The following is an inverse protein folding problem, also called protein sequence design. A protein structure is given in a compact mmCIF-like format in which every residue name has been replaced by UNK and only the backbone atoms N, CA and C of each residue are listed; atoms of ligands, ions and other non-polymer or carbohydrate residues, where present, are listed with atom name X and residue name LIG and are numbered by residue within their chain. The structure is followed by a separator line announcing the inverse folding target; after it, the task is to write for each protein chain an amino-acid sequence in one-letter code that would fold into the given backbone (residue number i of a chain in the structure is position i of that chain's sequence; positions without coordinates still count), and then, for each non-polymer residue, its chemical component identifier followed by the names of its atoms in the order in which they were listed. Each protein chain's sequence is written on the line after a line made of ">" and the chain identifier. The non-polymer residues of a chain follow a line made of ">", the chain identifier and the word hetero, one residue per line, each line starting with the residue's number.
data_IF_474161856322
#
_entry.id   IF_474161856322
#
_cell.length_a   1.000
_cell.length_b   1.000
_cell.length_c   1.000
_cell.angle_alpha   90.00
_cell.angle_beta   90.00
_cell.angle_gamma   90.00
#
_symmetry.space_group_name_H-M   'P 1'
#
loop_
_entity.id
_entity.type
_entity.pdbx_description
1 polymer ?
#
# COMPACT_ATOMS: atom_id res chain seq x y z
N UNK A 1 -24.08 -6.08 -5.46
CA UNK A 1 -23.38 -7.21 -5.09
C UNK A 1 -22.67 -6.56 -4.06
N UNK A 2 -22.64 -7.25 -2.49
CA UNK A 2 -21.63 -6.93 -1.12
C UNK A 2 -20.71 -7.54 -1.72
N UNK A 3 -19.22 -6.98 -1.85
CA UNK A 3 -18.09 -7.56 -1.56
C UNK A 3 -18.23 -8.33 -0.35
N UNK A 4 -17.83 -9.36 -0.34
CA UNK A 4 -17.40 -10.74 0.48
C UNK A 4 -16.14 -9.87 0.49
N UNK A 5 -15.52 -9.55 1.61
CA UNK A 5 -14.47 -9.56 2.12
C UNK A 5 -14.97 -11.09 2.46
N UNK A 6 -14.29 -11.98 2.36
CA UNK A 6 -13.20 -13.26 2.92
C UNK A 6 -12.84 -12.95 3.75
N UNK A 7 -13.93 -12.98 5.26
CA UNK A 7 -12.98 -12.67 6.28
C UNK A 7 -12.67 -14.26 6.49
N UNK A 8 -11.55 -14.38 5.94
CA UNK A 8 -9.94 -15.04 6.17
C UNK A 8 -9.97 -15.03 7.93
N UNK A 9 -9.53 -15.73 8.90
CA UNK A 9 -9.15 -15.57 10.07
C UNK A 9 -7.24 -14.68 9.88
N UNK A 10 -7.49 -13.43 10.19
CA UNK A 10 -6.29 -12.51 9.45
C UNK A 10 -5.28 -13.25 10.63
N UNK A 11 -5.56 -13.59 11.34
CA UNK A 11 -4.59 -14.12 12.40
C UNK A 11 -3.42 -15.26 11.72
N UNK A 12 -2.27 -14.11 11.32
CA UNK A 12 -0.94 -14.53 11.45
C UNK A 12 -0.30 -14.91 9.81
N UNK A 13 -0.35 -15.22 9.10
CA UNK A 13 -0.07 -15.87 8.34
C UNK A 13 0.22 -15.85 6.67
N UNK A 14 0.52 -14.83 5.71
CA UNK A 14 1.27 -14.64 4.64
C UNK A 14 1.24 -16.33 4.56
N UNK A 15 0.29 -16.80 3.57
CA UNK A 15 0.91 -17.98 3.31
C UNK A 15 0.98 -18.28 1.87
N UNK A 16 2.20 -19.25 1.81
CA UNK A 16 2.67 -19.36 0.00
C UNK A 16 1.91 -19.68 -0.89
N UNK A 17 0.89 -20.59 -0.65
CA UNK A 17 -0.45 -21.24 -1.30
C UNK A 17 -1.67 -20.33 -1.77
N UNK A 18 -1.81 -19.35 -1.03
CA UNK A 18 -2.65 -18.47 -1.04
C UNK A 18 -1.95 -17.08 -1.99
N UNK A 19 -1.04 -16.92 -1.92
CA UNK A 19 0.15 -16.11 -2.65
C UNK A 19 0.30 -16.81 -4.01
N UNK A 20 0.98 -17.60 -4.04
CA UNK A 20 0.28 -18.42 -5.39
C UNK A 20 -0.67 -18.54 -6.28
N UNK A 21 -1.99 -18.74 -5.57
CA UNK A 21 -3.45 -18.45 -5.93
C UNK A 21 -3.33 -16.68 -6.45
N UNK A 22 -3.22 -16.21 -5.57
CA UNK A 22 -3.58 -14.54 -5.80
C UNK A 22 -2.51 -13.97 -7.03
N UNK A 23 -1.25 -15.20 -7.43
CA UNK A 23 -0.28 -14.14 -8.14
C UNK A 23 -1.37 -14.74 -9.38
N UNK A 24 -1.75 -16.11 -9.71
CA UNK A 24 -2.39 -16.70 -10.99
C UNK A 24 -3.56 -15.81 -11.23
N UNK A 25 -4.23 -15.58 -10.09
CA UNK A 25 -5.68 -14.70 -10.28
C UNK A 25 -5.48 -13.05 -10.79
N UNK A 26 -4.81 -12.60 -10.40
CA UNK A 26 -3.90 -11.54 -10.68
C UNK A 26 -3.63 -11.77 -12.01
N UNK A 27 -2.90 -12.05 -12.70
CA UNK A 27 -2.28 -12.36 -14.13
C UNK A 27 -3.07 -13.02 -14.92
N UNK A 28 -4.22 -13.42 -14.67
CA UNK A 28 -5.37 -14.01 -15.32
C UNK A 28 -6.59 -13.01 -15.54
N UNK A 29 -6.60 -11.93 -14.65
CA UNK A 29 -7.50 -11.31 -14.76
C UNK A 29 -6.85 -9.80 -15.23
N UNK A 30 -5.47 -9.46 -15.41
CA UNK A 30 -4.49 -8.85 -16.51
C UNK A 30 -4.56 -7.85 -15.18
N UNK A 31 -3.78 -8.23 -13.81
CA UNK A 31 -3.75 -7.35 -12.99
C UNK A 31 -2.24 -6.79 -12.75
N UNK A 32 -1.92 -5.92 -12.20
CA UNK A 32 -0.51 -5.21 -12.09
C UNK A 32 0.49 -5.69 -11.27
N UNK A 33 -0.25 -6.37 -10.16
CA UNK A 33 0.73 -7.27 -9.24
C UNK A 33 -0.37 -7.31 -7.66
N UNK A 34 0.37 -8.38 -6.80
CA UNK A 34 -0.35 -8.69 -5.70
C UNK A 34 -0.42 -8.22 -4.70
N UNK A 35 -1.16 -7.30 -3.56
CA UNK A 35 -1.11 -6.39 -2.40
C UNK A 35 -0.90 -7.48 -1.32
N UNK A 36 -0.27 -7.43 -0.56
CA UNK A 36 0.54 -8.13 0.32
C UNK A 36 0.49 -7.17 1.63
N UNK A 37 0.23 -7.67 3.64
CA UNK A 37 0.40 -6.76 4.67
C UNK A 37 1.62 -7.37 5.35
N UNK A 38 2.07 -7.19 5.92
CA UNK A 38 3.11 -8.12 6.28
C UNK A 38 2.73 -8.56 7.84
N UNK A 39 2.29 -9.07 8.06
CA UNK A 39 1.37 -9.66 9.77
C UNK A 39 0.20 -8.50 10.40
N UNK A 40 0.27 -8.78 11.56
CA UNK A 40 -0.50 -8.36 12.38
C UNK A 40 0.53 -7.85 13.58
N UNK A 41 0.87 -6.81 14.12
CA UNK A 41 1.03 -6.08 15.29
C UNK A 41 0.05 -6.82 16.63
N UNK A 42 1.13 -7.86 17.84
CA UNK A 42 0.53 -8.22 18.61
C UNK A 42 0.21 -9.55 18.22
N UNK A 43 0.38 -10.70 17.11
CA UNK A 43 0.66 -11.91 16.76
C UNK A 43 1.94 -12.27 17.27
N UNK A 44 2.84 -11.84 17.98
CA UNK A 44 3.88 -12.24 18.22
C UNK A 44 5.25 -11.28 18.24
N UNK A 45 6.37 -11.51 18.21
CA UNK A 45 7.74 -10.47 18.10
C UNK A 45 7.99 -10.12 16.69
N UNK A 46 7.92 -8.61 16.71
CA UNK A 46 7.57 -8.55 14.89
C UNK A 46 8.59 -9.12 14.09
N UNK A 47 10.08 -8.72 14.71
CA UNK A 47 11.19 -9.63 14.02
C UNK A 47 10.79 -11.54 13.65
N UNK A 48 10.13 -11.99 13.99
CA UNK A 48 9.23 -13.62 14.18
C UNK A 48 8.33 -13.50 12.66
N UNK A 49 7.14 -12.38 13.07
CA UNK A 49 6.40 -12.34 12.02
C UNK A 49 7.03 -11.84 10.69
N UNK A 50 8.19 -11.19 10.88
CA UNK A 50 8.33 -9.83 8.99
C UNK A 50 9.53 -11.59 8.99
N UNK A 51 10.00 -12.32 9.81
CA UNK A 51 10.89 -13.76 8.97
C UNK A 51 9.76 -14.32 8.41
N UNK A 52 8.87 -14.87 9.10
CA UNK A 52 7.56 -15.60 8.39
C UNK A 52 7.27 -15.28 7.20
N UNK A 53 6.78 -14.05 7.17
CA UNK A 53 6.22 -13.26 5.81
C UNK A 53 7.30 -13.30 4.65
N UNK A 54 8.62 -13.17 5.32
CA UNK A 54 9.54 -13.01 4.28
C UNK A 54 10.08 -14.49 3.31
N UNK A 55 9.81 -15.58 4.34
CA UNK A 55 10.19 -16.78 3.64
C UNK A 55 8.77 -17.19 2.59
N UNK A 56 7.93 -16.82 3.43
CA UNK A 56 6.88 -17.45 2.52
C UNK A 56 6.37 -16.64 1.44
N UNK A 57 6.76 -15.49 1.12
CA UNK A 57 7.01 -14.81 -0.20
C UNK A 57 8.04 -15.14 -0.72
N UNK A 58 9.49 -15.97 -0.18
CA UNK A 58 10.50 -16.13 -1.13
C UNK A 58 9.86 -17.46 -2.05
N UNK A 59 9.19 -18.62 -1.24
CA UNK A 59 8.68 -19.71 -2.31
C UNK A 59 8.15 -19.43 -3.43
N UNK A 60 7.32 -18.16 -3.47
CA UNK A 60 6.76 -17.60 -4.62
C UNK A 60 7.11 -16.69 -5.72
N UNK A 61 8.71 -16.04 -5.16
CA UNK A 61 8.70 -14.87 -5.97
C UNK A 61 9.20 -15.69 -7.36
N UNK A 62 9.79 -17.10 -7.49
CA UNK A 62 9.85 -17.52 -8.68
C UNK A 62 9.08 -17.49 -9.78
N UNK A 63 7.65 -17.98 -9.09
CA UNK A 63 6.41 -18.01 -9.99
C UNK A 63 5.82 -16.30 -10.26
N UNK A 64 5.73 -15.22 -9.21
CA UNK A 64 5.62 -13.82 -9.63
C UNK A 64 6.90 -13.04 -10.72
N UNK A 65 8.09 -13.80 -11.15
CA UNK A 65 8.93 -13.51 -12.04
C UNK A 65 8.29 -13.85 -13.52
N UNK A 66 7.72 -15.41 -13.15
CA UNK A 66 7.27 -15.71 -14.45
C UNK A 66 5.82 -15.22 -14.82
N UNK A 67 4.94 -14.90 -13.87
CA UNK A 67 3.94 -14.37 -14.35
C UNK A 67 4.00 -12.76 -14.80
N UNK A 68 5.15 -12.01 -14.00
CA UNK A 68 5.44 -10.49 -14.76
C UNK A 68 4.70 -10.21 -13.38
N UNK A 69 4.28 -10.73 -12.18
CA UNK A 69 3.00 -9.88 -11.57
C UNK A 69 4.05 -9.76 -9.97
N UNK A 70 4.09 -8.65 -9.85
CA UNK A 70 5.23 -7.95 -8.29
C UNK A 70 4.11 -8.01 -7.52
N UNK A 71 4.85 -8.24 -6.15
CA UNK A 71 4.08 -9.20 -4.67
C UNK A 71 4.56 -7.39 -4.15
N UNK A 72 3.87 -6.74 -3.63
CA UNK A 72 3.45 -5.33 -3.50
C UNK A 72 2.99 -4.70 -1.76
N UNK A 73 3.73 -4.63 -1.55
CA UNK A 73 3.62 -4.46 0.62
C UNK A 73 3.14 -2.94 0.59
N UNK A 74 2.00 -3.26 1.40
CA UNK A 74 0.95 -2.01 1.83
C UNK A 74 1.38 -1.44 3.07
N UNK A 75 1.25 -0.12 3.40
CA UNK A 75 1.71 0.39 4.92
C UNK A 75 0.15 0.60 5.32
N UNK A 76 -0.36 -0.64 5.97
CA UNK A 76 -1.81 -0.26 6.90
C UNK A 76 -1.74 -0.11 8.03
N UNK A 77 -2.28 -0.11 9.26
CA UNK A 77 -2.66 0.27 10.76
C UNK A 77 -2.65 -1.10 11.50
N UNK A 78 -1.67 -1.80 10.91
CA UNK A 78 -1.33 -2.96 11.39
C UNK A 78 0.18 -3.43 12.57
N UNK A 79 -0.08 -2.22 12.95
CA UNK A 79 0.82 -1.86 14.02
C UNK A 79 2.04 -2.53 13.66
N UNK A 80 3.01 -2.91 12.50
CA UNK A 80 3.78 -3.65 11.91
C UNK A 80 4.84 -2.75 11.08
N UNK A 81 5.91 -2.49 10.87
CA UNK A 81 7.36 -1.74 10.56
C UNK A 81 7.42 -0.09 10.77
N UNK A 82 6.39 0.36 11.46
CA UNK A 82 6.84 1.59 12.02
C UNK A 82 5.20 1.90 13.21
N UNK A 83 5.65 2.53 13.99
CA UNK A 83 5.41 2.96 15.47
C UNK A 83 4.04 3.57 15.53
N UNK A 84 2.88 2.97 15.71
CA UNK A 84 1.33 4.27 15.52
C UNK A 84 1.48 4.79 16.92
N UNK A 85 2.11 4.84 18.30
CA UNK A 85 1.82 5.05 19.14
C UNK A 85 2.97 6.79 19.35
N UNK A 86 3.60 6.32 18.07
CA UNK A 86 5.37 7.91 18.33
C UNK A 86 5.08 8.57 17.16
N UNK A 87 5.95 9.62 17.61
CA UNK A 87 5.88 10.75 16.98
C UNK A 87 5.99 10.40 15.13
N UNK A 88 5.12 11.70 14.25
CA UNK A 88 5.35 10.77 12.78
C UNK A 88 6.62 11.64 12.14
N UNK A 89 7.76 11.56 12.68
CA UNK A 89 9.19 11.76 12.11
C UNK A 89 9.68 10.24 12.00
N UNK A 90 8.81 9.29 11.83
CA UNK A 90 9.25 7.73 11.41
C UNK A 90 9.72 7.51 10.35
N UNK A 91 10.57 7.09 9.88
CA UNK A 91 11.07 7.18 8.36
C UNK A 91 10.64 5.52 7.99
N UNK A 92 10.84 5.42 6.86
CA UNK A 92 10.27 4.15 5.92
C UNK A 92 11.10 2.93 5.85
N UNK A 93 12.45 3.19 6.11
CA UNK A 93 13.71 2.37 6.90
C UNK A 93 13.58 1.08 7.17
N UNK A 94 12.46 0.53 7.69
CA UNK A 94 12.12 -1.10 7.51
C UNK A 94 11.27 -1.52 6.87
N UNK A 95 10.63 -0.86 5.79
CA UNK A 95 9.75 -0.84 4.99
C UNK A 95 10.66 -1.58 3.94
N UNK A 96 11.62 -0.57 3.59
CA UNK A 96 12.90 -0.57 2.61
C UNK A 96 14.08 -1.74 2.49
N UNK A 97 14.47 -1.86 3.96
CA UNK A 97 14.93 -3.26 4.15
C UNK A 97 14.53 -4.18 4.35
N UNK A 98 12.98 -4.31 4.52
CA UNK A 98 12.05 -6.00 3.84
C UNK A 98 11.66 -5.82 2.79
N UNK A 99 12.00 -4.97 1.84
CA UNK A 99 11.74 -4.64 0.26
C UNK A 99 13.03 -5.55 -0.34
N UNK A 100 14.03 -4.31 -0.10
CA UNK A 100 15.28 -5.08 -0.47
C UNK A 100 15.94 -6.24 -0.15
N UNK A 101 15.85 -6.80 1.25
CA UNK A 101 16.15 -7.96 1.58
C UNK A 101 15.77 -9.20 0.62
N UNK A 102 14.73 -9.30 -0.35
CA UNK A 102 14.63 -9.90 -1.74
C UNK A 102 15.56 -9.79 -2.63
N UNK A 103 16.21 -8.53 -2.41
CA UNK A 103 16.98 -8.31 -4.22
C UNK A 103 16.26 -9.13 -5.44
N UNK A 104 15.18 -8.34 -5.79
CA UNK A 104 14.24 -8.67 -6.73
C UNK A 104 13.16 -7.46 -7.21
N UNK A 105 13.29 -7.18 -8.37
CA UNK A 105 12.25 -6.62 -8.75
C UNK A 105 11.10 -6.94 -8.89
N UNK A 106 10.47 -8.02 -8.12
CA UNK A 106 9.12 -8.48 -8.34
C UNK A 106 8.94 -7.92 -6.77
N UNK A 107 9.48 -7.60 -5.95
CA UNK A 107 8.86 -6.66 -4.78
C UNK A 107 8.79 -5.25 -4.39
N UNK A 108 7.97 -4.78 -4.20
CA UNK A 108 8.00 -3.45 -4.16
C UNK A 108 6.96 -3.04 -2.92
N UNK A 109 6.63 -2.02 -3.02
CA UNK A 109 5.54 -0.67 -2.22
C UNK A 109 4.22 -0.78 -2.90
N UNK A 110 3.45 -0.85 -2.20
CA UNK A 110 2.12 -0.34 -2.67
C UNK A 110 1.62 0.32 -1.53
N UNK A 111 1.86 1.76 -1.71
CA UNK A 111 2.08 2.68 -0.99
C UNK A 111 0.50 3.46 -0.53
N UNK A 112 -0.14 3.44 0.29
CA UNK A 112 -0.60 4.18 0.41
C UNK A 112 -0.68 5.62 1.49
N UNK A 113 -0.96 6.57 1.15
CA UNK A 113 -0.95 8.01 0.97
C UNK A 113 -1.96 8.29 2.73
N UNK A 114 -3.31 7.74 2.08
CA UNK A 114 -4.07 8.53 3.44
C UNK A 114 -3.71 7.94 4.73
N UNK A 115 -3.77 6.22 4.67
CA UNK A 115 -3.03 5.60 6.02
C UNK A 115 -1.68 6.12 6.46
N UNK A 116 -0.70 6.73 5.89
CA UNK A 116 0.22 7.44 6.16
C UNK A 116 0.72 8.56 6.44
N UNK A 117 -0.82 9.27 6.48
CA UNK A 117 -0.91 10.86 6.93
C UNK A 117 -1.59 10.77 8.45
N UNK A 118 -1.47 9.87 8.41
CA UNK A 118 -1.89 10.70 10.11
C UNK A 118 -0.83 10.14 10.83
N UNK A 119 0.66 9.53 10.50
CA UNK A 119 1.41 9.23 11.14
C UNK A 119 2.46 9.45 10.83
N UNK A 120 2.86 10.28 9.40
CA UNK A 120 4.26 10.92 9.02
C UNK A 120 3.96 12.09 7.96
N UNK A 121 4.94 12.13 7.68
CA UNK A 121 4.79 13.02 6.11
C UNK A 121 4.91 11.92 4.75
N UNK A 122 3.82 11.94 3.79
CA UNK A 122 4.19 11.42 2.90
C UNK A 122 4.96 11.20 1.70
N UNK A 123 6.00 13.26 1.80
CA UNK A 123 6.52 13.56 0.42
C UNK A 123 7.82 12.65 1.12
N UNK A 124 8.41 12.81 2.18
CA UNK A 124 9.35 12.08 2.35
C UNK A 124 9.86 10.57 2.52
N UNK A 125 8.86 9.89 3.04
CA UNK A 125 8.48 8.37 2.33
C UNK A 125 8.38 7.83 0.72
N UNK A 126 7.82 9.28 0.11
CA UNK A 126 7.81 8.41 -1.46
C UNK A 126 9.43 9.27 -1.57
N UNK A 127 10.11 10.12 -1.29
CA UNK A 127 11.50 10.59 -1.60
C UNK A 127 12.34 8.76 -1.57
N UNK A 128 12.19 8.26 -0.08
CA UNK A 128 13.24 7.70 0.39
C UNK A 128 12.78 6.18 -0.34
N UNK A 129 11.14 5.51 -0.75
CA UNK A 129 11.18 4.52 -1.57
C UNK A 129 11.29 4.96 -2.89
N UNK A 130 11.47 5.77 -3.66
CA UNK A 130 12.20 6.06 -4.72
C UNK A 130 11.79 4.72 -5.76
N UNK A 131 12.77 4.29 -6.39
CA UNK A 131 12.09 3.13 -7.55
C UNK A 131 11.60 1.91 -6.60
N UNK A 132 11.25 1.84 -5.65
CA UNK A 132 10.42 0.63 -4.34
C UNK A 132 9.14 1.65 -4.69
N UNK A 133 8.98 2.01 -4.95
CA UNK A 133 7.03 2.68 -5.09
C UNK A 133 6.28 2.16 -6.08
N UNK A 134 5.89 1.14 -6.33
CA UNK A 134 4.96 0.72 -7.44
C UNK A 134 3.59 0.88 -7.31
N UNK A 135 2.94 1.14 -7.06
CA UNK A 135 1.95 1.59 -7.33
C UNK A 135 1.26 2.39 -5.91
N UNK A 136 0.05 3.15 -5.65
CA UNK A 136 0.07 3.73 -4.74
C UNK A 136 -1.90 3.40 -4.43
N UNK A 137 -2.13 3.94 -3.19
CA UNK A 137 -3.37 3.58 -2.61
C UNK A 137 -3.57 5.31 -2.23
N UNK A 138 -4.53 5.57 -2.74
CA UNK A 138 -5.22 6.64 -2.69
C UNK A 138 -6.83 7.14 -2.20
N UNK A 139 -6.29 7.52 -0.86
CA UNK A 139 -7.75 8.07 0.18
C UNK A 139 -7.30 9.35 1.01
N UNK A 140 -8.46 10.04 1.07
CA UNK A 140 -8.80 11.13 1.72
C UNK A 140 -8.69 10.99 3.08
N UNK A 141 -8.01 12.04 3.94
CA UNK A 141 -7.52 11.56 5.90
C UNK A 141 -7.76 13.16 6.05
N UNK A 142 -8.68 13.31 7.24
CA UNK A 142 -8.66 14.85 8.22
C UNK A 142 -7.94 14.21 9.46
N UNK A 143 -6.78 14.73 9.44
CA UNK A 143 -6.17 14.83 11.15
C UNK A 143 -6.80 15.34 12.07
N UNK A 144 -7.56 16.55 11.47
CA UNK A 144 -8.09 17.31 12.60
C UNK A 144 -9.67 16.23 13.13
N UNK A 145 -10.35 15.24 12.07
CA UNK A 145 -11.48 14.48 12.57
C UNK A 145 -10.63 12.88 12.68
N UNK A 146 -9.54 12.97 12.54
CA UNK A 146 -8.91 11.28 12.78
C UNK A 146 -9.75 10.69 11.93
N UNK A 147 -10.08 10.75 10.71
CA UNK A 147 -11.04 9.99 10.20
C UNK A 147 -10.85 9.90 8.75
N UNK A 148 -10.66 9.09 7.91
CA UNK A 148 -10.79 8.88 6.04
C UNK A 148 -12.14 9.87 5.80
N UNK A 149 -11.95 10.75 4.92
CA UNK A 149 -12.77 11.54 4.26
C UNK A 149 -12.63 11.41 2.73
N UNK A 150 -13.45 11.69 1.81
CA UNK A 150 -13.28 12.21 0.45
C UNK A 150 -12.27 12.64 0.29
N UNK A 151 -10.92 12.54 -1.02
CA UNK A 151 -10.20 12.94 -1.56
C UNK A 151 -10.51 14.15 -2.21
N UNK A 152 -9.35 15.02 -1.72
CA UNK A 152 -9.83 16.44 -1.91
C UNK A 152 -11.16 17.23 -1.25
N UNK A 153 -11.97 16.59 -0.58
CA UNK A 153 -12.92 17.49 -0.38
C UNK A 153 -12.39 18.80 0.99
N UNK A 154 -13.18 19.29 1.14
CA UNK A 154 -13.11 20.61 1.96
C UNK A 154 -12.17 19.90 3.19
N UNK A 155 -12.63 18.64 3.71
CA UNK A 155 -12.04 17.90 4.94
C UNK A 155 -10.75 17.11 4.99
N UNK A 156 -10.50 16.75 4.02
CA UNK A 156 -9.04 16.12 3.87
C UNK A 156 -7.91 17.31 3.61
N UNK A 157 -7.10 16.74 4.50
CA UNK A 157 -5.97 17.48 4.90
C UNK A 157 -4.48 17.04 4.13
N UNK A 158 -4.90 15.93 3.80
CA UNK A 158 -3.30 15.25 2.93
C UNK A 158 -2.79 16.68 2.40
N UNK A 159 -1.44 16.76 1.91
CA UNK A 159 -1.06 17.57 1.10
C UNK A 159 -0.66 17.25 -0.46
N UNK A 160 -1.58 17.34 -0.78
CA UNK A 160 -1.68 16.79 -2.24
C UNK A 160 -0.31 17.68 -3.28
N UNK A 161 -0.14 18.56 -2.67
CA UNK A 161 0.75 19.29 -3.70
C UNK A 161 2.03 18.67 -3.42
N UNK A 162 2.53 18.50 -1.82
CA UNK A 162 4.23 18.07 -1.76
C UNK A 162 4.01 16.35 -2.40
N UNK A 163 2.78 16.11 -2.26
CA UNK A 163 2.58 14.33 -2.77
C UNK A 163 3.15 14.27 -4.22
N UNK A 164 2.86 15.76 -5.39
CA UNK A 164 2.83 15.75 -6.76
C UNK A 164 4.15 15.81 -6.88
N UNK A 165 4.66 16.79 -6.30
CA UNK A 165 6.15 16.81 -6.03
C UNK A 165 7.14 15.60 -5.74
N UNK A 166 7.00 15.14 -4.35
CA UNK A 166 7.70 13.41 -4.53
C UNK A 166 7.41 13.14 -5.59
N UNK A 167 6.44 12.68 -5.76
CA UNK A 167 6.09 11.56 -7.05
C UNK A 167 7.26 12.19 -8.29
N UNK A 168 6.70 13.19 -8.96
CA UNK A 168 7.53 14.14 -9.33
C UNK A 168 9.66 13.73 -9.88
N UNK A 169 9.78 13.92 -8.49
CA UNK A 169 10.96 13.92 -7.94
C UNK A 169 11.46 12.34 -8.39
N UNK A 170 10.97 11.20 -7.66
CA UNK A 170 11.25 10.20 -8.09
C UNK A 170 10.93 9.82 -9.50
N UNK A 171 10.00 10.29 -10.44
CA UNK A 171 9.91 9.72 -11.92
C UNK A 171 8.78 8.54 -11.72
N UNK A 172 8.16 8.80 -10.60
CA UNK A 172 6.38 7.37 -10.37
C UNK A 172 5.56 7.62 -12.19
N UNK A 173 5.73 6.47 -11.83
CA UNK A 173 5.10 5.87 -13.78
C UNK A 173 4.14 4.20 -13.24
N UNK A 174 3.70 4.59 -11.87
CA UNK A 174 2.48 3.46 -11.51
C UNK A 174 1.35 3.42 -11.79
N UNK A 175 0.43 2.69 -11.56
CA UNK A 175 -0.76 2.82 -10.89
C UNK A 175 -1.40 3.77 -9.69
N UNK A 176 -2.06 4.24 -9.72
CA UNK A 176 -2.92 4.86 -8.37
C UNK A 176 -4.18 4.16 -8.21
N UNK A 177 -4.25 3.58 -7.27
CA UNK A 177 -5.92 3.25 -6.92
C UNK A 177 -6.79 4.15 -6.10
N UNK A 178 -8.19 4.78 -6.51
CA UNK A 178 -8.76 4.87 -5.26
C UNK A 178 -8.92 4.01 -4.56
N UNK A 179 -8.94 3.84 -2.89
CA UNK A 179 -9.23 2.96 -2.09
C UNK A 179 -10.82 3.94 -1.36
N UNK A 180 -11.77 4.46 -1.69
CA UNK A 180 -12.95 5.07 -1.35
C UNK A 180 -14.16 4.22 -1.49
N UNK A 181 -15.22 4.17 -0.54
CA UNK A 181 -16.26 3.73 -1.03
C UNK A 181 -17.25 3.84 -2.33
N UNK A 182 -17.39 2.56 -2.97
CA UNK A 182 -17.79 2.59 -4.72
C UNK A 182 -19.05 3.16 -4.45
N UNK A 183 -19.88 3.09 -5.67
CA UNK A 183 -20.99 3.73 -6.28
C UNK A 183 -21.80 3.33 -7.49
N UNK A 184 -22.72 4.00 -8.03
CA UNK A 184 -23.01 4.26 -9.14
C UNK A 184 -22.55 5.24 -9.79
N UNK A 185 -22.53 5.17 -11.60
CA UNK A 185 -21.79 6.13 -12.49
C UNK A 185 -21.66 7.29 -12.12
N UNK A 186 -22.19 8.09 -11.26
CA UNK A 186 -22.22 9.28 -10.70
C UNK A 186 -20.92 9.81 -9.48
N UNK A 187 -20.77 8.63 -8.78
CA UNK A 187 -20.45 8.41 -7.59
C UNK A 187 -18.53 8.34 -8.23
N UNK A 188 -18.77 7.20 -9.22
CA UNK A 188 -16.98 6.91 -9.82
C UNK A 188 -16.53 8.09 -10.49
N UNK A 189 -17.86 9.06 -11.43
CA UNK A 189 -17.55 10.01 -11.96
C UNK A 189 -16.51 11.13 -10.92
N UNK A 190 -17.45 11.42 -9.66
CA UNK A 190 -16.69 11.95 -8.92
C UNK A 190 -15.66 11.70 -7.89
N UNK A 191 -15.61 10.73 -7.60
CA UNK A 191 -13.91 9.76 -7.33
C UNK A 191 -12.61 9.96 -8.57
N UNK A 192 -13.20 10.02 -10.20
CA UNK A 192 -12.12 9.71 -11.12
C UNK A 192 -12.07 11.37 -10.83
N UNK A 193 -12.68 12.56 -10.60
CA UNK A 193 -12.15 13.92 -10.66
C UNK A 193 -11.53 13.91 -9.31
N UNK A 194 -11.88 13.46 -8.30
CA UNK A 194 -10.99 14.02 -6.89
C UNK A 194 -9.61 13.20 -6.70
N UNK A 195 -9.41 12.20 -8.28
CA UNK A 195 -8.06 11.36 -7.99
C UNK A 195 -6.94 12.35 -8.99
N UNK A 196 -7.97 13.12 -10.08
CA UNK A 196 -7.76 14.14 -11.34
C UNK A 196 -6.81 15.22 -10.19
N UNK A 197 -7.60 15.79 -9.15
CA UNK A 197 -7.15 17.29 -8.57
C UNK A 197 -6.09 16.32 -7.67
N UNK A 198 -6.01 15.25 -7.18
CA UNK A 198 -5.17 14.80 -6.16
C UNK A 198 -4.17 14.76 -7.13
N UNK A 199 -3.75 14.10 -8.29
CA UNK A 199 -2.86 14.26 -8.59
C UNK A 199 -1.94 14.83 -9.84
N UNK A 200 -2.82 15.57 -10.24
CA UNK A 200 -2.34 16.85 -10.94
C UNK A 200 -3.03 18.15 -10.67
N UNK A 201 -3.65 18.40 -9.92
CA UNK A 201 -4.03 19.59 -9.39
C UNK A 201 -5.19 19.94 -10.10
#
# INVERSE_FOLDING_TARGET
>A
RRHTRLQGDWSSDVCSSDLEHCLRVAHAAGGSGVLIVVGQGGDGPEAEIVERCRNEMKKVLPLAASLGQPILVENVWNRMMYDHDKPPEQGPERFIDFVDSFKSPWVGMYYDIGNHWKYGQPKEWIRKFGHRCVKLDIKGFSRKKDAFVDITSADDDVPWGEVREALAEIGFAGWATAEVGGGDVARLTTVRKQMEKALYG
#
